data_IF_321823647427
#
_entry.id   IF_321823647427
#
_cell.length_a   1.000
_cell.length_b   1.000
_cell.length_c   1.000
_cell.angle_alpha   90.00
_cell.angle_beta   90.00
_cell.angle_gamma   90.00
#
_symmetry.space_group_name_H-M   'P 1'
#
loop_
_entity.id
_entity.type
_entity.pdbx_description
1 polymer ?
#
# COMPACT_ATOMS: atom_id res chain seq x y z
N UNK A 1 21.72 -40.91 19.13
CA UNK A 1 21.82 -39.31 19.43
C UNK A 1 21.38 -38.84 17.75
N UNK A 2 19.86 -38.43 18.07
CA UNK A 2 19.62 -37.51 16.57
C UNK A 2 19.20 -36.57 17.24
N UNK A 3 19.51 -35.09 16.71
CA UNK A 3 19.63 -33.99 16.85
C UNK A 3 18.95 -33.71 15.87
N UNK A 4 17.50 -33.09 16.14
CA UNK A 4 16.08 -32.55 16.34
C UNK A 4 16.98 -31.73 15.44
N UNK A 5 17.31 -30.78 14.63
CA UNK A 5 17.33 -29.43 14.35
C UNK A 5 16.34 -28.42 14.33
N UNK A 6 15.50 -28.39 14.90
CA UNK A 6 14.30 -27.66 15.03
C UNK A 6 14.74 -26.32 14.00
N UNK A 7 14.46 -26.44 12.82
CA UNK A 7 13.75 -25.95 11.70
C UNK A 7 12.96 -24.39 12.55
N UNK A 8 14.31 -23.59 12.67
CA UNK A 8 13.30 -22.08 13.42
C UNK A 8 12.41 -21.64 11.85
N UNK A 9 11.42 -21.87 12.14
CA UNK A 9 10.36 -21.05 11.75
C UNK A 9 10.24 -19.59 11.54
N UNK A 10 10.72 -19.40 10.61
CA UNK A 10 11.35 -17.94 10.12
C UNK A 10 10.26 -17.10 10.43
N UNK A 11 10.65 -15.98 11.12
CA UNK A 11 8.88 -14.94 11.67
C UNK A 11 8.63 -14.63 10.29
N UNK A 12 7.30 -15.04 9.77
CA UNK A 12 6.37 -14.93 8.85
C UNK A 12 6.58 -13.06 8.81
N UNK A 13 6.87 -12.25 7.82
CA UNK A 13 6.43 -10.54 7.62
C UNK A 13 5.23 -10.59 7.08
N UNK A 14 4.60 -9.60 7.72
CA UNK A 14 3.10 -9.04 7.74
C UNK A 14 3.03 -7.87 7.29
N UNK A 15 2.28 -7.77 6.11
CA UNK A 15 1.62 -6.78 5.32
C UNK A 15 0.03 -6.23 5.11
N UNK A 16 0.09 -4.99 5.52
CA UNK A 16 -1.47 -4.51 5.01
C UNK A 16 -1.26 -3.38 4.17
N UNK A 17 -2.05 -3.85 2.95
CA UNK A 17 -2.49 -3.02 2.24
C UNK A 17 -3.81 -2.25 2.62
N UNK A 18 -4.10 -0.86 2.76
CA UNK A 18 -5.06 -0.19 2.73
C UNK A 18 -5.30 0.58 2.05
N UNK A 19 -6.86 0.58 1.58
CA UNK A 19 -7.27 1.34 0.25
C UNK A 19 -8.63 1.82 0.97
N UNK A 20 -8.69 3.33 0.36
CA UNK A 20 -10.01 4.06 -0.30
C UNK A 20 -9.95 3.84 -1.63
N UNK A 21 -11.79 3.27 -2.12
CA UNK A 21 -12.28 3.30 -3.16
C UNK A 21 -13.21 3.74 -3.60
N UNK A 22 -13.45 4.76 -4.32
CA UNK A 22 -14.98 5.23 -4.96
C UNK A 22 -15.55 4.22 -5.99
N UNK A 23 -14.76 3.97 -7.25
CA UNK A 23 -15.41 2.97 -8.62
C UNK A 23 -14.65 1.90 -8.48
N UNK A 24 -13.77 1.50 -7.27
CA UNK A 24 -13.02 0.20 -7.68
C UNK A 24 -12.08 0.10 -8.04
N UNK A 25 -11.56 1.44 -8.87
CA UNK A 25 -10.03 1.11 -9.70
C UNK A 25 -8.79 1.10 -8.50
N UNK A 26 -9.35 1.93 -7.03
CA UNK A 26 -7.81 1.85 -6.12
C UNK A 26 -8.49 0.13 -5.92
N UNK A 27 -9.03 -0.10 -5.27
CA UNK A 27 -9.55 -1.33 -4.78
C UNK A 27 -8.48 -2.27 -5.75
N UNK A 28 -8.58 -2.49 -7.01
CA UNK A 28 -8.34 -3.11 -8.19
C UNK A 28 -6.36 -3.42 -7.93
N UNK A 29 -5.92 -2.01 -7.68
CA UNK A 29 -4.71 -1.70 -7.60
C UNK A 29 -3.94 -2.04 -6.21
N UNK A 30 -4.88 -1.91 -5.26
CA UNK A 30 -4.69 -2.55 -3.74
C UNK A 30 -4.29 -4.04 -3.81
N UNK A 31 -5.33 -4.62 -4.67
CA UNK A 31 -5.03 -6.34 -4.51
C UNK A 31 -4.24 -6.55 -5.63
N UNK A 32 -3.79 -6.12 -6.56
CA UNK A 32 -2.36 -6.13 -7.48
C UNK A 32 -0.86 -6.51 -6.67
N UNK A 33 -1.06 -5.34 -5.66
CA UNK A 33 -0.18 -4.47 -4.83
C UNK A 33 -0.16 -6.09 -3.77
N UNK A 34 -1.06 -6.93 -3.16
CA UNK A 34 -0.93 -7.22 -1.91
C UNK A 34 -0.74 -8.57 -3.09
N UNK A 35 -1.25 -9.10 -4.10
CA UNK A 35 -0.76 -10.34 -4.80
C UNK A 35 0.74 -10.29 -5.27
N UNK A 36 1.14 -9.22 -5.64
CA UNK A 36 2.79 -8.86 -5.66
C UNK A 36 3.62 -9.57 -3.78
N UNK A 37 3.31 -8.86 -3.20
CA UNK A 37 3.59 -8.92 -1.75
C UNK A 37 3.84 -10.29 -1.59
N UNK A 38 2.42 -10.96 -1.57
CA UNK A 38 2.47 -12.39 -1.58
C UNK A 38 3.29 -13.53 -2.13
N UNK A 39 3.64 -13.11 -3.52
CA UNK A 39 4.67 -13.73 -4.03
C UNK A 39 6.10 -13.32 -3.71
N UNK A 40 6.44 -12.04 -2.66
CA UNK A 40 7.70 -12.08 -2.31
C UNK A 40 7.48 -12.81 -0.97
N UNK A 41 6.66 -13.95 -0.58
CA UNK A 41 6.74 -14.38 0.78
C UNK A 41 6.23 -13.33 2.28
N UNK A 42 5.18 -12.55 2.03
CA UNK A 42 4.82 -11.58 2.92
C UNK A 42 3.20 -12.29 3.45
N UNK A 43 2.79 -12.48 4.60
CA UNK A 43 1.53 -12.88 5.10
C UNK A 43 0.83 -11.22 5.04
N UNK A 44 0.22 -11.17 3.74
CA UNK A 44 -0.66 -9.49 3.36
C UNK A 44 -2.08 -9.67 3.85
N UNK A 45 -2.66 -8.73 4.28
CA UNK A 45 -4.19 -8.36 4.40
C UNK A 45 -4.17 -6.82 3.52
N UNK A 46 -5.23 -7.19 2.76
CA UNK A 46 -5.68 -6.02 1.68
C UNK A 46 -7.01 -5.63 2.11
N UNK A 47 -7.56 -4.41 2.48
CA UNK A 47 -8.79 -4.20 3.27
C UNK A 47 -9.29 -2.64 2.75
N UNK A 48 -10.68 -2.66 2.78
CA UNK A 48 -11.13 -0.83 3.11
C UNK A 48 -10.84 -0.17 4.59
N UNK A 49 -10.37 1.21 4.24
CA UNK A 49 -9.90 1.95 5.42
C UNK A 49 -11.26 2.08 6.67
N UNK A 50 -12.58 1.52 6.35
CA UNK A 50 -13.61 1.38 7.30
C UNK A 50 -13.33 0.19 7.60
N UNK A 51 -12.77 -0.96 7.41
CA UNK A 51 -12.96 -1.72 8.04
C UNK A 51 -11.35 -1.92 9.18
N UNK A 52 -10.39 -1.00 9.13
CA UNK A 52 -9.36 -1.49 9.98
C UNK A 52 -9.52 -0.83 11.05
N UNK A 53 -9.08 -1.84 11.81
CA UNK A 53 -8.93 -1.90 13.21
C UNK A 53 -7.27 -0.97 13.50
N UNK A 54 -7.61 -0.10 14.19
CA UNK A 54 -6.39 0.69 14.38
C UNK A 54 -4.92 0.01 15.12
N UNK A 55 -5.13 -0.47 16.29
CA UNK A 55 -4.47 -0.93 17.37
C UNK A 55 -4.03 -2.17 16.38
N UNK A 56 -4.81 -3.07 15.55
CA UNK A 56 -4.18 -4.05 14.36
C UNK A 56 -2.86 -3.83 13.72
N UNK A 57 -2.37 -2.57 13.38
CA UNK A 57 -2.09 -1.45 12.60
C UNK A 57 -0.37 -2.06 13.31
N UNK A 58 -0.23 -2.06 14.39
CA UNK A 58 1.39 -2.49 15.01
C UNK A 58 1.60 -4.32 15.04
N UNK A 59 0.58 -4.82 14.03
CA UNK A 59 1.27 -6.26 13.93
C UNK A 59 1.65 -6.52 12.60
N UNK A 60 2.15 -4.88 11.68
CA UNK A 60 2.50 -5.65 10.16
C UNK A 60 3.90 -4.66 10.50
N UNK A 61 4.82 -5.09 9.71
CA UNK A 61 5.93 -4.51 9.20
C UNK A 61 5.54 -3.30 8.29
N UNK A 62 4.73 -3.64 7.19
CA UNK A 62 4.94 -2.90 5.73
C UNK A 62 3.19 -2.63 5.88
N UNK A 63 2.66 -0.70 6.46
CA UNK A 63 1.37 -0.43 5.94
C UNK A 63 1.74 0.21 4.30
N UNK A 64 1.26 -0.34 3.82
CA UNK A 64 0.85 -0.04 2.35
C UNK A 64 -0.64 1.06 2.39
N UNK A 65 -0.81 2.71 1.82
CA UNK A 65 -1.92 3.11 1.77
C UNK A 65 -2.43 3.49 0.40
N UNK A 66 -3.73 3.53 0.03
CA UNK A 66 -3.80 3.96 -0.73
C UNK A 66 -4.91 4.74 -1.20
N UNK A 67 -5.54 6.00 -2.24
CA UNK A 67 -6.55 6.15 -2.18
C UNK A 67 -6.94 7.09 -3.90
N UNK A 68 -8.32 7.21 -4.23
CA UNK A 68 -8.19 8.10 -5.50
C UNK A 68 -7.69 9.06 -5.19
N UNK A 69 -7.26 9.74 -5.86
CA UNK A 69 -7.32 11.36 -6.10
C UNK A 69 -8.38 12.24 -6.18
N UNK A 70 -8.62 12.96 -5.68
CA UNK A 70 -10.11 13.87 -5.66
C UNK A 70 -9.60 15.47 -5.40
N UNK A 71 -10.04 16.29 -6.10
CA UNK A 71 -9.78 17.94 -6.29
C UNK A 71 -7.97 18.09 -5.82
N UNK A 72 -7.35 17.12 -6.90
CA UNK A 72 -5.73 17.22 -6.93
C UNK A 72 -5.45 16.49 -5.69
N UNK A 73 -5.80 15.90 -4.50
CA UNK A 73 -5.20 15.13 -3.17
C UNK A 73 -6.14 14.27 -2.74
N UNK A 74 -5.71 13.76 -1.73
CA UNK A 74 -6.03 12.76 -0.95
C UNK A 74 -8.70 13.11 -0.70
N UNK A 75 -8.90 11.57 -0.75
CA UNK A 75 -10.28 11.77 -0.55
C UNK A 75 -10.05 12.38 0.89
N UNK A 76 -11.43 13.29 1.57
CA UNK A 76 -11.56 13.03 2.94
C UNK A 76 -12.11 11.91 3.65
N UNK A 77 -12.39 10.87 3.34
CA UNK A 77 -11.87 9.62 4.15
C UNK A 77 -10.61 8.88 4.35
N UNK A 78 -10.17 8.87 3.21
CA UNK A 78 -8.63 9.16 3.83
C UNK A 78 -8.18 10.01 4.49
N UNK A 79 -8.26 11.29 4.30
CA UNK A 79 -7.22 11.71 5.17
C UNK A 79 -8.12 12.08 6.95
N UNK A 80 -9.36 11.77 7.17
CA UNK A 80 -9.48 11.18 8.06
C UNK A 80 -9.28 10.33 8.47
N UNK A 81 -8.95 9.12 7.93
CA UNK A 81 -8.45 8.01 8.39
C UNK A 81 -7.35 7.81 8.67
N UNK A 82 -6.17 8.92 8.57
CA UNK A 82 -4.81 9.02 8.54
C UNK A 82 -4.80 9.62 9.59
N UNK A 83 -6.09 10.69 9.88
CA UNK A 83 -5.66 11.76 11.46
C UNK A 83 -6.04 10.65 12.41
N UNK A 84 -6.86 9.31 12.01
CA UNK A 84 -7.26 8.43 13.25
C UNK A 84 -6.25 7.78 13.66
N UNK A 85 -5.10 7.38 12.80
CA UNK A 85 -4.03 6.55 12.65
C UNK A 85 -3.09 7.48 13.49
N UNK A 86 -2.95 8.90 13.75
CA UNK A 86 -2.02 9.19 13.90
C UNK A 86 -1.84 8.70 15.91
N UNK A 87 -2.95 8.55 16.53
CA UNK A 87 -3.34 7.55 17.87
C UNK A 87 -2.29 6.60 18.09
N UNK A 88 -2.48 6.06 16.76
CA UNK A 88 -1.14 4.52 17.14
C UNK A 88 0.33 5.00 16.76
N UNK A 89 1.26 4.11 17.57
CA UNK A 89 2.52 4.75 17.72
C UNK A 89 3.28 3.84 16.52
N UNK A 90 3.57 3.87 15.13
CA UNK A 90 4.33 3.75 14.12
C UNK A 90 5.25 3.74 13.84
N UNK A 91 6.12 4.29 14.81
CA UNK A 91 7.33 4.58 14.77
C UNK A 91 8.27 3.44 13.90
N UNK A 92 9.23 3.19 13.23
CA UNK A 92 10.06 2.29 12.82
C UNK A 92 9.09 1.25 12.00
N UNK A 93 7.96 1.68 11.51
CA UNK A 93 7.33 0.48 10.60
C UNK A 93 8.00 1.02 9.08
N UNK A 94 7.43 0.25 8.41
CA UNK A 94 7.77 0.79 6.88
C UNK A 94 6.15 1.00 6.11
N UNK A 95 6.21 1.91 5.33
CA UNK A 95 5.57 2.58 4.56
C UNK A 95 5.34 2.74 3.26
N UNK A 96 4.43 2.53 2.67
CA UNK A 96 3.97 3.22 1.01
C UNK A 96 3.08 3.47 0.51
N UNK A 97 2.84 4.58 0.15
CA UNK A 97 1.66 5.05 -0.88
C UNK A 97 0.93 5.31 -2.21
N UNK A 98 0.08 5.07 -2.50
CA UNK A 98 -0.12 4.80 -4.24
C UNK A 98 -1.47 5.45 -4.02
N UNK A 99 -1.66 5.79 -5.10
CA UNK A 99 -3.17 6.48 -6.03
C UNK A 99 -3.32 5.74 -6.94
N UNK A 100 -4.69 6.68 -7.54
CA UNK A 100 -5.18 6.64 -9.10
C UNK A 100 -5.36 7.22 -9.07
N UNK A 101 -5.05 8.41 -10.63
CA UNK A 101 -5.69 9.42 -11.02
C UNK A 101 -5.53 9.66 -12.20
N UNK A 102 -5.46 10.42 -13.13
CA UNK A 102 -5.36 11.10 -14.37
C UNK A 102 -3.87 11.23 -14.63
N UNK A 103 -3.63 11.10 -15.75
CA UNK A 103 -1.94 11.77 -15.94
C UNK A 103 -1.66 12.67 -16.58
N UNK A 104 -2.75 13.37 -16.64
CA UNK A 104 -2.40 15.07 -17.32
C UNK A 104 -1.52 16.03 -15.83
N UNK A 105 -0.72 16.69 -16.17
CA UNK A 105 0.07 17.42 -14.90
C UNK A 105 -0.07 18.01 -14.15
N UNK A 106 -1.62 18.72 -13.54
CA UNK A 106 -2.35 19.21 -13.02
C UNK A 106 -3.43 18.11 -12.26
N UNK A 107 -3.37 17.42 -12.10
CA UNK A 107 -3.74 15.99 -11.44
C UNK A 107 -4.00 16.36 -10.12
N UNK A 108 -2.95 16.50 -9.68
CA UNK A 108 -2.92 16.41 -8.32
C UNK A 108 -2.18 14.79 -7.85
N UNK A 109 -1.99 14.78 -6.36
CA UNK A 109 -1.46 13.26 -6.14
C UNK A 109 -2.32 12.85 -4.53
N UNK A 110 -3.17 11.87 -4.26
CA UNK A 110 -3.45 11.52 -2.96
C UNK A 110 -2.01 11.10 -2.70
N UNK A 111 -1.45 10.44 -3.10
CA UNK A 111 -0.43 9.55 -2.47
C UNK A 111 0.88 10.87 -2.29
N UNK A 112 1.01 11.78 -2.63
CA UNK A 112 1.64 12.64 -2.08
C UNK A 112 1.00 13.06 -1.03
N UNK A 113 0.10 13.23 -0.50
CA UNK A 113 -0.63 13.78 0.73
C UNK A 113 -0.10 12.39 1.66
N UNK A 114 -0.49 10.93 1.54
CA UNK A 114 -0.28 9.97 2.00
C UNK A 114 1.09 9.73 2.64
N UNK A 115 1.73 9.98 2.00
CA UNK A 115 3.51 9.91 2.01
C UNK A 115 3.83 10.79 2.81
N UNK A 116 3.43 11.81 2.80
CA UNK A 116 3.96 12.96 3.61
C UNK A 116 3.77 13.04 5.30
N UNK A 117 2.02 12.34 5.32
CA UNK A 117 1.37 12.16 6.66
C UNK A 117 2.13 10.80 7.44
N UNK A 118 2.56 9.64 6.26
CA UNK A 118 3.09 8.69 7.07
C UNK A 118 4.80 8.84 7.61
N UNK A 119 5.23 9.64 6.84
CA UNK A 119 6.58 10.13 7.50
C UNK A 119 6.35 11.65 8.62
N UNK A 120 5.47 11.91 8.83
CA UNK A 120 5.45 12.67 9.94
C UNK A 120 4.92 11.59 11.13
N UNK A 121 4.95 10.62 11.00
CA UNK A 121 4.67 9.11 12.12
C UNK A 121 5.77 8.61 12.09
N UNK A 122 6.77 9.14 11.89
CA UNK A 122 8.12 8.29 11.58
C UNK A 122 8.64 6.74 11.18
N UNK A 123 7.21 6.36 10.04
CA UNK A 123 7.02 5.58 9.15
C UNK A 123 8.67 5.48 8.18
N UNK A 124 8.82 4.52 8.09
CA UNK A 124 10.39 5.01 6.78
C UNK A 124 9.48 4.44 5.43
N UNK A 125 9.73 5.23 4.20
CA UNK A 125 9.15 4.96 3.42
C UNK A 125 9.99 4.17 2.26
N UNK A 126 9.57 2.96 2.21
CA UNK A 126 10.48 1.80 1.23
C UNK A 126 11.25 2.02 -0.21
N UNK A 127 9.92 2.70 -0.79
CA UNK A 127 10.07 3.08 -2.22
C UNK A 127 9.54 4.30 -2.10
N UNK A 128 10.02 5.24 -3.66
CA UNK A 128 9.06 6.06 -3.98
C UNK A 128 7.51 5.81 -4.20
N UNK A 129 6.38 6.79 -3.55
CA UNK A 129 5.33 6.50 -3.86
C UNK A 129 5.20 6.62 -5.61
N UNK A 130 3.66 5.74 -5.65
CA UNK A 130 3.60 5.25 -6.89
C UNK A 130 1.45 5.63 -7.37
N UNK A 131 1.78 5.93 -8.96
CA UNK A 131 0.39 6.19 -9.06
C UNK A 131 0.19 5.47 -10.44
N UNK A 132 -1.31 4.94 -9.93
CA UNK A 132 -2.11 4.02 -11.25
C UNK A 132 -2.82 4.97 -11.99
N UNK A 133 -3.20 5.00 -13.23
CA UNK A 133 -3.48 6.33 -14.23
C UNK A 133 -4.83 6.05 -14.66
N UNK A 134 -6.20 6.12 -14.62
CA UNK A 134 -7.55 6.30 -15.09
C UNK A 134 -7.46 7.10 -16.16
N UNK A 135 -8.35 6.56 -16.73
CA UNK A 135 -9.25 6.86 -18.31
C UNK A 135 -10.89 7.07 -17.91
N UNK A 136 -11.20 8.50 -18.76
CA UNK A 136 -12.63 8.42 -18.42
C UNK A 136 -13.18 7.66 -19.77
N UNK A 137 -14.36 6.84 -18.90
CA UNK A 137 -15.41 6.31 -19.87
C UNK A 137 -16.15 6.91 -20.88
N UNK A 138 -16.61 6.85 -22.15
CA UNK A 138 -17.48 7.65 -22.68
C UNK A 138 -18.33 7.21 -23.01
N UNK A 139 -18.99 5.89 -22.51
CA UNK A 139 -20.55 5.71 -22.39
C UNK A 139 -20.86 5.99 -21.35
N UNK A 140 -19.96 6.22 -20.09
CA UNK A 140 -20.68 6.47 -18.86
C UNK A 140 -20.22 7.80 -17.92
N UNK A 141 -21.53 8.13 -18.18
CA UNK A 141 -21.41 9.84 -17.26
C UNK A 141 -20.70 9.73 -15.96
N UNK A 142 -19.01 10.65 -15.73
CA UNK A 142 -18.72 10.03 -14.70
C UNK A 142 -18.01 8.96 -14.28
N UNK A 143 -17.76 7.72 -15.43
CA UNK A 143 -17.18 6.64 -15.45
C UNK A 143 -15.88 6.76 -15.62
N UNK A 144 -14.61 5.97 -14.84
CA UNK A 144 -13.18 6.26 -15.40
C UNK A 144 -13.15 4.45 -14.85
N UNK A 145 -11.94 4.06 -15.82
CA UNK A 145 -11.61 2.77 -15.62
C UNK A 145 -9.88 3.05 -15.32
N UNK A 146 -9.26 2.13 -15.19
CA UNK A 146 -7.57 1.62 -14.59
C UNK A 146 -7.66 1.54 -16.38
N UNK A 147 -5.82 2.75 -16.42
CA UNK A 147 -5.38 2.21 -18.23
C UNK A 147 -5.08 0.54 -18.05
N UNK A 148 -4.90 -0.20 -19.20
CA UNK A 148 -4.18 -1.41 -19.52
C UNK A 148 -2.81 -1.03 -18.62
N UNK A 149 -2.36 -2.33 -18.27
CA UNK A 149 -1.39 -2.90 -17.94
C UNK A 149 -0.99 -2.74 -16.40
N UNK A 150 -1.91 -1.52 -15.53
CA UNK A 150 -1.28 -1.01 -14.31
C UNK A 150 -1.75 -1.88 -13.24
N UNK A 151 -2.71 -2.73 -13.42
CA UNK A 151 -2.57 -3.78 -12.20
C UNK A 151 -1.44 -4.73 -12.29
N UNK A 152 -0.76 -5.24 -13.81
CA UNK A 152 0.10 -5.91 -13.43
C UNK A 152 1.24 -5.15 -12.60
N UNK A 153 1.76 -3.39 -13.37
CA UNK A 153 2.42 -2.89 -12.48
C UNK A 153 2.76 -2.75 -11.24
N UNK A 154 1.08 -2.92 -10.53
CA UNK A 154 1.37 -2.91 -9.27
C UNK A 154 1.82 -4.17 -8.72
N UNK A 155 1.24 -5.22 -9.43
CA UNK A 155 1.73 -6.58 -8.86
C UNK A 155 3.44 -6.81 -8.85
N UNK A 156 3.99 -5.94 -9.82
CA UNK A 156 5.45 -5.88 -10.18
C UNK A 156 5.53 -5.53 -8.76
N UNK A 157 5.33 -4.06 -8.38
CA UNK A 157 5.55 -3.20 -7.48
C UNK A 157 5.84 -3.80 -5.86
N UNK A 158 4.20 -4.53 -6.04
CA UNK A 158 4.04 -5.61 -4.77
C UNK A 158 5.61 -6.14 -4.63
N UNK A 159 6.15 -7.00 -5.61
CA UNK A 159 7.51 -7.75 -5.10
C UNK A 159 8.55 -6.94 -5.30
N UNK A 160 8.85 -5.58 -5.69
CA UNK A 160 9.30 -4.65 -5.47
C UNK A 160 9.71 -4.61 -4.28
N UNK A 161 8.59 -4.16 -3.46
CA UNK A 161 8.38 -3.91 -2.07
C UNK A 161 9.13 -4.97 -1.33
N UNK A 162 8.24 -5.86 -1.24
CA UNK A 162 8.81 -6.70 -0.36
C UNK A 162 10.35 -7.66 -0.53
N UNK A 163 11.24 -7.56 -1.74
CA UNK A 163 11.93 -8.03 -2.06
C UNK A 163 13.29 -6.39 -1.01
N UNK A 164 12.95 -5.23 -1.39
CA UNK A 164 13.43 -3.84 -0.64
C UNK A 164 13.46 -4.26 0.67
N UNK A 165 12.45 -4.73 1.85
CA UNK A 165 11.67 -4.58 2.77
C UNK A 165 12.63 -5.95 3.29
N UNK A 166 13.40 -7.38 2.36
CA UNK A 166 13.90 -8.18 2.73
C UNK A 166 15.54 -7.99 2.77
N UNK A 167 15.76 -6.85 1.94
CA UNK A 167 17.12 -6.80 2.04
C UNK A 167 17.23 -5.47 2.74
N UNK A 168 16.78 -5.11 3.38
CA UNK A 168 16.77 -3.81 4.29
C UNK A 168 16.94 -4.53 6.19
N UNK A 169 16.29 -5.61 6.15
CA UNK A 169 16.80 -6.44 7.25
C UNK A 169 17.16 -7.27 8.34
N UNK A 170 18.22 -7.41 6.79
CA UNK A 170 19.90 -7.74 7.06
C UNK A 170 19.68 -9.25 7.01
N UNK A 171 18.02 -9.86 6.88
CA UNK A 171 18.26 -11.45 6.68
C UNK A 171 19.35 -11.77 5.14
N UNK A 172 20.43 -11.79 5.08
CA UNK A 172 21.02 -12.67 4.11
C UNK A 172 20.72 -14.17 4.34
N UNK A 173 19.88 -14.64 3.74
CA UNK A 173 19.71 -15.91 3.68
C UNK A 173 21.38 -16.03 2.86
N UNK A 174 22.28 -16.69 3.41
CA UNK A 174 23.29 -17.30 2.87
C UNK A 174 23.23 -18.84 2.22
#
# INVERSE_FOLDING_TARGET
MTDRVAAEKGVKRRAIVIFDSRYGNTEKIARSLETGLKEAGFETLCVNQREVSLDSLREFDLIAIGAPTERITASDYIKEFLRRVMSVDLKGKYGFAFDTRFSFPLSGSAAKFIEKELKKQQVEIVMPRASAFVIRLKEVEGGVKLKEAEEKRFEQIGRQLGTALIARSGIITT
#
